data_IF_727074483758
#
_entry.id   IF_727074483758
#
_cell.length_a   1.000
_cell.length_b   1.000
_cell.length_c   1.000
_cell.angle_alpha   90.00
_cell.angle_beta   90.00
_cell.angle_gamma   90.00
#
_symmetry.space_group_name_H-M   'P 1'
#
loop_
_entity.id
_entity.type
_entity.pdbx_description
1 polymer ?
#
# COMPACT_ATOMS: atom_id res chain seq x y z
N UNK A 1 18.53 14.17 -21.54
CA UNK A 1 19.01 13.88 -20.33
C UNK A 1 17.30 13.52 -18.90
N UNK A 2 16.87 12.32 -19.58
CA UNK A 2 15.93 12.17 -18.22
C UNK A 2 15.95 12.25 -16.88
N UNK A 3 15.33 13.26 -16.56
CA UNK A 3 15.40 13.41 -14.91
C UNK A 3 14.61 11.55 -14.57
N UNK A 4 15.68 11.01 -14.27
CA UNK A 4 15.57 10.40 -13.14
C UNK A 4 15.12 11.10 -11.37
N UNK A 5 13.86 11.48 -11.80
CA UNK A 5 13.21 11.99 -10.27
C UNK A 5 12.64 10.75 -9.79
N UNK A 6 13.70 10.51 -9.13
CA UNK A 6 14.17 9.59 -7.93
C UNK A 6 12.91 10.00 -7.03
N UNK A 7 12.10 8.95 -7.20
CA UNK A 7 10.20 9.13 -6.67
C UNK A 7 10.48 8.78 -5.17
N UNK A 8 9.99 10.13 -4.94
CA UNK A 8 10.11 10.18 -3.21
C UNK A 8 9.30 9.57 -2.37
N UNK A 9 9.69 9.37 -1.50
CA UNK A 9 8.99 8.53 -0.41
C UNK A 9 7.02 8.64 -0.26
N UNK A 10 6.90 9.71 -1.57
CA UNK A 10 5.40 10.46 -1.16
C UNK A 10 4.57 9.91 -2.27
N UNK A 11 4.18 8.84 -3.14
CA UNK A 11 3.83 7.76 -4.19
C UNK A 11 3.12 7.18 -3.19
N UNK A 12 2.89 6.95 -1.64
CA UNK A 12 1.53 5.60 -1.34
C UNK A 12 0.27 6.54 -1.96
N UNK A 13 -0.65 5.92 -2.52
CA UNK A 13 -1.74 6.72 -3.12
C UNK A 13 -2.29 6.20 -2.13
N UNK A 14 -2.29 5.43 -1.08
CA UNK A 14 -3.14 5.36 0.06
C UNK A 14 -2.72 6.54 1.42
N UNK A 15 -3.73 7.14 2.18
CA UNK A 15 -2.86 8.10 2.94
C UNK A 15 -2.33 7.36 4.09
N UNK A 16 -1.25 7.61 4.40
CA UNK A 16 -0.30 7.02 5.61
C UNK A 16 -0.67 7.11 6.65
N UNK A 17 -1.84 6.61 7.10
CA UNK A 17 -2.48 6.77 8.63
C UNK A 17 -1.23 6.38 9.71
N UNK A 18 -1.15 7.48 10.68
CA UNK A 18 0.22 7.44 11.73
C UNK A 18 0.29 6.46 12.02
N UNK A 19 1.70 5.69 12.72
CA UNK A 19 1.70 4.50 13.12
C UNK A 19 0.96 4.74 14.35
N UNK A 20 1.51 5.74 15.25
CA UNK A 20 0.80 5.92 16.38
C UNK A 20 -0.85 6.02 16.31
N UNK A 21 -1.87 6.70 15.19
CA UNK A 21 -3.04 6.19 14.97
C UNK A 21 -3.62 4.66 14.87
N UNK A 22 -2.86 4.00 14.34
CA UNK A 22 -3.16 2.62 13.70
C UNK A 22 -2.93 1.75 15.33
N UNK A 23 -1.95 2.14 16.26
CA UNK A 23 -1.81 1.73 17.34
C UNK A 23 -2.77 1.64 18.21
N UNK A 24 -3.50 3.16 18.37
CA UNK A 24 -4.71 3.65 19.02
C UNK A 24 -5.75 2.76 18.83
N UNK A 25 -6.10 2.81 17.43
CA UNK A 25 -7.13 1.80 17.02
C UNK A 25 -6.89 0.54 17.47
N UNK A 26 -5.69 -0.34 17.26
CA UNK A 26 -5.16 -1.62 17.94
C UNK A 26 -5.90 -1.67 19.47
N UNK A 27 -5.15 -0.63 20.23
CA UNK A 27 -5.11 -0.60 21.39
C UNK A 27 -6.82 -1.09 22.13
N UNK A 28 -7.37 0.50 21.39
CA UNK A 28 -9.01 0.28 21.72
C UNK A 28 -9.86 -0.64 21.10
N UNK A 29 -9.87 -1.49 20.05
CA UNK A 29 -10.20 -2.33 19.90
C UNK A 29 -9.69 -3.50 20.88
N UNK A 30 -8.84 -4.14 21.53
CA UNK A 30 -8.26 -4.77 22.88
C UNK A 30 -8.77 -4.34 23.85
N UNK A 31 -9.24 -3.00 24.08
CA UNK A 31 -10.20 -3.26 25.47
C UNK A 31 -11.74 -3.42 25.17
N UNK A 32 -12.11 -3.17 23.37
CA UNK A 32 -13.04 -3.76 23.48
C UNK A 32 -13.57 -4.64 23.33
N UNK A 33 -12.77 -5.76 23.11
CA UNK A 33 -13.07 -7.26 22.74
C UNK A 33 -12.53 -7.73 24.31
N UNK A 34 -11.97 -7.28 25.66
CA UNK A 34 -11.91 -7.49 26.45
C UNK A 34 -13.57 -7.44 27.40
N UNK A 35 -14.34 -6.36 26.76
CA UNK A 35 -14.99 -5.57 27.24
C UNK A 35 -16.44 -6.78 26.58
N UNK A 36 -16.07 -6.89 25.61
CA UNK A 36 -17.30 -7.90 24.83
C UNK A 36 -16.86 -9.42 25.47
N UNK A 37 -16.11 -9.93 25.64
CA UNK A 37 -15.30 -11.15 26.73
C UNK A 37 -15.79 -11.06 28.11
N UNK A 38 -16.32 -10.33 28.65
CA UNK A 38 -17.20 -10.15 29.94
C UNK A 38 -18.30 -10.29 29.95
N UNK A 39 -18.73 -9.49 28.68
CA UNK A 39 -20.58 -9.29 28.41
C UNK A 39 -20.82 -11.21 28.04
N UNK A 40 -20.23 -11.69 27.31
CA UNK A 40 -20.22 -12.66 27.12
C UNK A 40 -20.34 -13.82 28.17
N UNK A 41 -19.33 -13.80 29.29
CA UNK A 41 -19.15 -14.45 30.22
C UNK A 41 -20.86 -14.02 31.38
N UNK A 42 -21.43 -13.06 31.31
CA UNK A 42 -22.68 -11.95 32.17
C UNK A 42 -21.76 -11.52 33.05
N UNK A 43 -20.63 -11.20 32.72
CA UNK A 43 -20.07 -10.41 33.78
C UNK A 43 -20.50 -9.03 33.65
N UNK A 44 -20.07 -8.04 34.33
CA UNK A 44 -19.75 -6.40 34.44
C UNK A 44 -18.42 -6.22 33.01
N UNK A 45 -18.67 -5.23 32.45
CA UNK A 45 -17.78 -4.87 31.50
C UNK A 45 -16.49 -4.33 32.21
N UNK A 46 -16.27 -4.14 32.94
CA UNK A 46 -15.00 -3.67 33.61
C UNK A 46 -14.30 -4.73 34.30
N UNK A 47 -15.17 -5.60 34.47
CA UNK A 47 -15.02 -6.87 35.94
C UNK A 47 -13.56 -7.67 35.31
N UNK A 48 -12.26 -7.94 36.08
CA UNK A 48 -10.94 -8.18 35.44
C UNK A 48 -9.93 -7.52 34.45
N UNK A 49 -9.41 -6.25 35.13
CA UNK A 49 -8.92 -5.35 34.27
C UNK A 49 -7.63 -5.75 33.70
N UNK A 50 -7.43 -6.87 34.10
CA UNK A 50 -6.12 -7.91 33.56
C UNK A 50 -6.17 -8.24 32.26
N UNK A 51 -7.65 -8.98 31.58
CA UNK A 51 -8.10 -9.03 30.57
C UNK A 51 -8.22 -8.16 29.33
N UNK A 52 -8.81 -6.87 30.12
CA UNK A 52 -8.61 -6.12 28.73
C UNK A 52 -7.41 -5.35 28.46
N UNK A 53 -6.47 -5.58 29.57
CA UNK A 53 -4.51 -4.98 29.29
C UNK A 53 -4.12 -6.33 28.23
N UNK A 54 -4.55 -7.01 28.42
CA UNK A 54 -4.08 -8.21 27.69
C UNK A 54 -4.43 -8.54 26.42
N UNK A 55 -5.66 -8.04 25.94
CA UNK A 55 -6.13 -8.08 24.64
C UNK A 55 -5.24 -6.48 23.76
N UNK A 56 -5.45 -5.72 24.82
CA UNK A 56 -5.00 -4.59 24.71
C UNK A 56 -3.53 -4.31 24.57
N UNK A 57 -2.55 -5.24 24.70
CA UNK A 57 -1.56 -5.22 24.72
C UNK A 57 -1.24 -6.03 23.10
N UNK A 58 -2.15 -7.03 23.18
CA UNK A 58 -1.79 -8.21 22.11
C UNK A 58 -2.51 -7.25 20.80
N UNK A 59 -3.60 -6.75 20.64
CA UNK A 59 -4.20 -6.34 20.06
C UNK A 59 -3.45 -5.50 19.11
N UNK A 60 -2.88 -4.30 20.00
CA UNK A 60 -1.83 -2.91 19.99
C UNK A 60 -0.91 -3.57 19.00
N UNK A 61 -0.09 -4.52 19.39
CA UNK A 61 1.24 -5.29 19.09
C UNK A 61 1.21 -5.76 17.41
N UNK A 62 -0.21 -6.64 17.48
CA UNK A 62 -0.58 -7.21 16.07
C UNK A 62 -0.94 -5.66 14.84
N UNK A 63 -1.74 -4.65 15.81
CA UNK A 63 -2.10 -3.87 15.07
C UNK A 63 -0.67 -2.82 14.39
N UNK A 64 0.50 -2.82 15.44
CA UNK A 64 1.93 -2.15 14.94
C UNK A 64 2.45 -3.06 13.81
N UNK A 65 2.33 -4.28 13.78
CA UNK A 65 3.21 -5.55 13.21
C UNK A 65 2.45 -5.17 11.82
N UNK A 66 1.33 -5.34 11.85
CA UNK A 66 0.52 -5.10 10.42
C UNK A 66 0.57 -3.63 9.39
N UNK A 67 0.94 -2.67 10.36
CA UNK A 67 1.24 -1.65 10.03
C UNK A 67 2.86 -1.80 9.01
N UNK A 68 3.78 -2.19 9.80
CA UNK A 68 4.96 -2.47 9.04
C UNK A 68 4.78 -3.56 7.98
N UNK A 69 3.87 -4.57 7.79
CA UNK A 69 3.98 -5.54 6.62
C UNK A 69 3.07 -4.40 5.66
N UNK A 70 1.89 -3.87 6.03
CA UNK A 70 1.41 -3.27 4.73
C UNK A 70 1.89 -1.90 3.90
N UNK A 71 2.91 -1.61 4.70
CA UNK A 71 3.35 -0.58 4.01
C UNK A 71 4.82 -1.11 3.27
N UNK A 72 5.53 -2.13 3.79
CA UNK A 72 6.56 -3.06 2.90
C UNK A 72 5.41 -3.48 1.78
N UNK A 73 4.01 -4.22 1.54
CA UNK A 73 3.18 -5.11 0.89
C UNK A 73 3.18 -3.78 -0.39
N UNK A 74 2.62 -2.76 0.38
CA UNK A 74 2.37 -0.96 -0.70
C UNK A 74 3.53 -0.93 -1.74
N UNK A 75 4.56 -0.97 -1.15
CA UNK A 75 6.13 -0.15 -1.60
C UNK A 75 6.43 -1.36 -2.38
N UNK A 76 6.12 -2.84 -2.35
CA UNK A 76 6.49 -4.05 -3.56
C UNK A 76 5.85 -3.74 -4.49
N UNK A 77 4.09 -3.54 -4.51
CA UNK A 77 3.21 -3.25 -5.02
C UNK A 77 4.08 -2.28 -6.42
N UNK A 78 4.34 -1.19 -5.51
CA UNK A 78 4.41 0.12 -6.52
C UNK A 78 5.78 -0.07 -7.19
N UNK A 79 6.38 -1.08 -6.74
CA UNK A 79 7.91 -1.84 -7.71
C UNK A 79 7.54 -2.23 -8.72
N UNK A 80 6.42 -3.22 -8.78
CA UNK A 80 5.62 -4.28 -9.82
C UNK A 80 4.99 -3.29 -10.66
N UNK A 81 4.25 -2.22 -10.49
CA UNK A 81 3.46 -1.15 -11.40
C UNK A 81 4.02 -0.49 -12.25
N UNK A 82 5.37 0.22 -11.54
CA UNK A 82 6.47 0.88 -12.06
C UNK A 82 7.00 0.11 -13.24
N UNK A 83 7.45 -1.07 -12.77
CA UNK A 83 8.31 -1.57 -13.98
C UNK A 83 7.62 -2.18 -15.09
N UNK A 84 6.29 -2.69 -14.73
CA UNK A 84 5.09 -2.82 -15.90
C UNK A 84 5.38 -1.58 -16.83
N UNK A 85 4.96 -0.40 -16.27
CA UNK A 85 4.82 0.99 -16.72
C UNK A 85 5.63 0.83 -17.96
N UNK A 86 7.29 1.39 -17.26
CA UNK A 86 8.22 0.93 -17.83
C UNK A 86 8.03 0.47 -19.07
N UNK A 87 8.16 -0.86 -19.16
CA UNK A 87 7.96 -1.96 -20.21
C UNK A 87 6.79 -1.40 -20.95
N UNK A 88 5.87 -1.00 -20.76
CA UNK A 88 4.66 -0.38 -21.94
C UNK A 88 4.81 0.97 -22.62
N UNK A 89 5.58 1.86 -22.03
CA UNK A 89 6.05 2.84 -22.51
C UNK A 89 7.30 2.52 -23.19
N UNK A 90 8.16 1.80 -23.13
CA UNK A 90 8.71 1.09 -24.10
C UNK A 90 8.23 0.33 -25.51
N UNK A 91 7.64 -0.67 -25.25
CA UNK A 91 6.68 -0.85 -26.15
C UNK A 91 5.93 -0.11 -27.35
N UNK A 92 5.26 1.00 -26.68
CA UNK A 92 4.67 2.45 -27.21
C UNK A 92 5.60 2.97 -28.08
N UNK A 93 6.53 3.35 -27.81
CA UNK A 93 7.92 4.52 -27.85
C UNK A 93 8.56 3.48 -29.26
N UNK A 94 8.50 1.94 -29.17
CA UNK A 94 8.75 1.25 -30.37
C UNK A 94 8.00 1.22 -31.09
N UNK A 95 6.86 0.88 -31.24
CA UNK A 95 5.62 0.71 -31.89
C UNK A 95 5.29 2.16 -32.69
N UNK A 96 5.45 3.31 -31.84
CA UNK A 96 5.64 4.68 -32.72
C UNK A 96 6.34 4.80 -33.71
N UNK A 97 7.70 4.23 -33.64
CA UNK A 97 9.15 4.78 -34.14
C UNK A 97 8.94 4.13 -35.19
N UNK A 98 8.30 2.05 -35.15
CA UNK A 98 8.12 1.55 -36.33
C UNK A 98 6.64 1.84 -36.90
N UNK A 99 5.72 2.50 -37.04
CA UNK A 99 5.21 3.59 -37.61
C UNK A 99 5.77 4.60 -38.06
N UNK A 100 6.36 5.44 -37.73
CA UNK A 100 7.12 6.24 -38.36
C UNK A 100 8.19 5.95 -39.52
N UNK A 101 8.30 5.11 -39.33
CA UNK A 101 9.57 4.51 -40.09
C UNK A 101 8.91 4.28 -41.70
N UNK A 102 7.62 3.12 -41.35
CA UNK A 102 6.89 2.91 -42.22
C UNK A 102 6.44 4.00 -43.22
N UNK A 103 5.85 4.87 -42.71
CA UNK A 103 5.60 6.10 -43.09
C UNK A 103 6.29 7.32 -44.38
N UNK A 104 6.98 7.22 -43.56
CA UNK A 104 8.36 7.34 -44.11
C UNK A 104 9.19 6.93 -45.89
N UNK A 105 9.14 5.53 -45.35
CA UNK A 105 9.32 4.73 -46.35
C UNK A 105 8.30 4.35 -47.56
N UNK A 106 7.37 4.98 -46.69
CA UNK A 106 5.88 4.53 -48.20
C UNK A 106 5.89 6.23 -48.72
N UNK A 107 6.30 6.96 -48.26
CA UNK A 107 6.68 8.26 -48.89
C UNK A 107 7.38 8.39 -50.39
N UNK A 108 8.86 7.93 -49.29
CA UNK A 108 9.53 7.69 -50.60
C UNK A 108 9.88 6.48 -51.59
N UNK A 109 8.90 5.76 -51.46
CA UNK A 109 8.37 4.56 -52.66
C UNK A 109 7.59 5.23 -53.52
N UNK A 110 6.31 6.75 -53.03
CA UNK A 110 4.93 7.02 -54.35
C UNK A 110 5.35 8.67 -54.30
N UNK A 111 7.18 8.83 -53.95
CA UNK A 111 7.55 10.60 -53.72
C UNK A 111 7.94 10.85 -55.25
N UNK A 112 8.15 10.23 -57.03
CA UNK A 112 8.11 10.47 -58.05
C UNK A 112 7.37 10.33 -58.91
#
# INVERSE_FOLDING_TARGET
MTDNKQFSSDYNPFVKISKSFKLFMGVSFGVGVGIINNAYGGRPYFHKPQTHIFWAAVLGYISYKTYDFQDYVVKKDMQVLNINQSKLKQYEMLTSSKEIYIEKHNSNRWGE
#
